data_IF_367846901714
#
_entry.id   IF_367846901714
#
_cell.length_a   1.000
_cell.length_b   1.000
_cell.length_c   1.000
_cell.angle_alpha   90.00
_cell.angle_beta   90.00
_cell.angle_gamma   90.00
#
_symmetry.space_group_name_H-M   'P 1'
#
loop_
_entity.id
_entity.type
_entity.pdbx_description
1 polymer ?
#
# COMPACT_ATOMS: atom_id res chain seq x y z
N UNK A 1 -61.24 71.84 -16.98
CA UNK A 1 -61.67 70.86 -17.64
C UNK A 1 -61.67 69.41 -17.17
N UNK A 2 -62.57 68.84 -16.58
CA UNK A 2 -62.87 67.44 -15.95
C UNK A 2 -61.76 66.41 -15.16
N UNK A 3 -61.52 66.98 -14.03
CA UNK A 3 -61.30 65.97 -12.97
C UNK A 3 -61.89 64.53 -12.80
N UNK A 4 -61.10 63.01 -13.06
CA UNK A 4 -61.59 62.04 -12.72
C UNK A 4 -61.54 60.97 -11.16
N UNK A 5 -62.73 60.92 -10.45
CA UNK A 5 -63.02 59.83 -10.06
C UNK A 5 -61.99 58.34 -9.68
N UNK A 6 -62.28 58.30 -8.14
CA UNK A 6 -61.57 57.61 -7.35
C UNK A 6 -61.79 56.07 -7.87
N UNK A 7 -60.92 55.40 -7.93
CA UNK A 7 -60.64 53.63 -7.33
C UNK A 7 -59.75 53.27 -6.90
N UNK A 8 -60.40 52.50 -5.66
CA UNK A 8 -60.01 51.64 -4.17
C UNK A 8 -58.51 51.01 -4.12
N UNK A 9 -57.89 51.25 -3.04
CA UNK A 9 -57.15 50.01 -3.02
C UNK A 9 -57.51 49.21 -2.17
N UNK A 10 -56.99 47.78 -3.00
CA UNK A 10 -56.35 46.44 -2.77
C UNK A 10 -55.94 46.31 -1.53
N UNK A 11 -56.30 44.82 -0.56
CA UNK A 11 -55.20 44.58 0.18
C UNK A 11 -53.56 43.50 -0.17
N UNK A 12 -52.97 44.13 0.08
CA UNK A 12 -51.70 43.77 -0.46
C UNK A 12 -51.39 42.24 -0.05
N UNK A 13 -51.41 41.39 -0.24
CA UNK A 13 -50.49 39.61 -0.05
C UNK A 13 -49.62 39.95 0.81
N UNK A 14 -49.76 38.66 2.23
CA UNK A 14 -48.40 38.75 2.98
C UNK A 14 -47.29 38.35 2.09
N UNK A 15 -46.10 38.82 2.39
CA UNK A 15 -44.72 38.53 2.28
C UNK A 15 -44.12 37.58 3.04
N UNK A 16 -44.01 36.32 2.21
CA UNK A 16 -43.72 35.22 3.04
C UNK A 16 -42.38 35.04 3.51
N UNK A 17 -41.72 34.99 4.84
CA UNK A 17 -40.19 35.48 5.22
C UNK A 17 -39.68 34.25 4.55
N UNK A 18 -38.29 34.88 4.10
CA UNK A 18 -37.39 33.50 3.46
C UNK A 18 -37.08 32.68 5.02
N UNK A 19 -36.87 30.96 4.49
CA UNK A 19 -37.06 30.58 5.57
C UNK A 19 -35.40 30.23 6.06
N UNK A 20 -34.99 29.77 7.08
CA UNK A 20 -33.51 29.84 7.73
C UNK A 20 -32.54 29.13 6.24
N UNK A 21 -31.50 29.05 6.22
CA UNK A 21 -30.55 28.46 5.30
C UNK A 21 -30.69 27.19 6.08
N UNK A 22 -30.63 26.37 5.80
CA UNK A 22 -30.06 25.53 6.48
C UNK A 22 -28.44 24.66 6.05
N UNK A 23 -27.95 23.96 6.65
CA UNK A 23 -26.70 23.48 6.39
C UNK A 23 -26.65 23.10 4.88
N UNK A 24 -25.45 23.55 4.41
CA UNK A 24 -25.22 23.18 2.92
C UNK A 24 -25.43 21.43 2.33
N UNK A 25 -26.29 20.82 2.26
CA UNK A 25 -25.43 19.41 1.83
C UNK A 25 -24.58 19.58 0.35
N UNK A 26 -23.43 19.32 1.25
CA UNK A 26 -22.38 19.42 0.13
C UNK A 26 -21.54 18.23 0.62
N UNK A 27 -22.01 17.21 1.18
CA UNK A 27 -21.07 16.14 1.28
C UNK A 27 -21.47 15.46 -0.51
N UNK A 28 -20.18 15.93 -0.77
CA UNK A 28 -19.74 15.12 -2.06
C UNK A 28 -19.25 13.74 -1.75
N UNK A 29 -20.18 12.99 -2.00
CA UNK A 29 -19.84 11.73 -1.78
C UNK A 29 -19.09 10.88 -2.32
N UNK A 30 -17.97 11.22 -1.53
CA UNK A 30 -16.59 9.98 -1.81
C UNK A 30 -16.85 8.92 -2.00
N UNK A 31 -17.36 8.44 -3.16
CA UNK A 31 -17.38 7.08 -3.30
C UNK A 31 -16.30 6.44 -2.61
N UNK A 32 -16.57 5.52 -1.34
CA UNK A 32 -15.99 4.85 -0.98
C UNK A 32 -15.14 3.60 -2.03
N UNK A 33 -14.36 3.75 -1.89
CA UNK A 33 -13.45 2.75 -3.12
C UNK A 33 -13.25 1.80 -1.95
N UNK A 34 -14.31 0.82 -2.04
CA UNK A 34 -14.73 -0.69 -1.29
C UNK A 34 -13.62 -1.74 -2.62
N UNK A 35 -12.43 -1.29 -2.49
CA UNK A 35 -12.01 -2.24 -3.47
C UNK A 35 -11.12 -3.38 -2.34
N UNK A 36 -10.66 -4.77 -2.82
CA UNK A 36 -9.73 -5.70 -2.17
C UNK A 36 -8.57 -4.86 -2.86
N UNK A 37 -7.72 -4.46 -2.17
CA UNK A 37 -5.61 -4.20 -2.85
C UNK A 37 -4.96 -5.04 -2.13
N UNK A 38 -4.02 -5.93 -3.20
CA UNK A 38 -2.51 -6.66 -3.23
C UNK A 38 -2.45 -5.89 -2.75
N UNK A 39 -1.13 -6.23 -1.51
CA UNK A 39 -0.23 -5.11 -0.84
C UNK A 39 0.89 -6.41 -0.37
N UNK A 40 1.72 -6.03 -0.96
CA UNK A 40 3.63 -6.76 -0.93
C UNK A 40 4.14 -6.41 0.10
N UNK A 41 4.34 -7.15 1.62
CA UNK A 41 4.90 -6.50 2.29
C UNK A 41 6.32 -7.21 2.91
N UNK A 42 7.13 -6.44 2.86
CA UNK A 42 8.50 -6.99 2.90
C UNK A 42 8.30 -7.97 4.30
N UNK A 43 9.50 -8.71 4.87
CA UNK A 43 9.18 -9.43 5.73
C UNK A 43 10.79 -10.36 6.07
N UNK A 44 11.00 -11.08 7.13
CA UNK A 44 12.07 -11.88 7.44
C UNK A 44 11.11 -13.45 7.37
N UNK A 45 11.97 -14.80 7.37
CA UNK A 45 11.60 -15.99 7.28
C UNK A 45 11.35 -15.98 8.95
N UNK A 46 12.06 -14.98 9.93
CA UNK A 46 11.96 -15.06 11.45
C UNK A 46 10.64 -13.93 11.78
N UNK A 47 10.15 -13.26 10.99
CA UNK A 47 8.96 -12.11 11.02
C UNK A 47 7.87 -13.26 10.78
N UNK A 48 7.73 -14.17 9.19
CA UNK A 48 6.64 -15.21 8.84
C UNK A 48 6.62 -16.35 10.01
N UNK A 49 7.26 -16.86 10.61
CA UNK A 49 7.34 -17.52 11.60
C UNK A 49 6.33 -16.95 12.76
N UNK A 50 6.58 -15.70 12.70
CA UNK A 50 5.71 -15.09 14.17
C UNK A 50 3.94 -14.66 12.89
N UNK A 51 3.90 -14.19 12.40
CA UNK A 51 3.28 -14.57 11.87
C UNK A 51 1.80 -15.94 11.55
N UNK A 52 2.59 -16.82 11.39
CA UNK A 52 1.72 -18.24 11.25
C UNK A 52 1.55 -18.15 13.00
N UNK A 53 2.63 -17.99 14.06
CA UNK A 53 2.20 -18.20 15.27
C UNK A 53 1.03 -17.63 16.21
N UNK A 54 1.33 -16.56 15.60
CA UNK A 54 0.32 -15.16 15.92
C UNK A 54 -0.84 -15.10 15.05
N UNK A 55 -1.10 -15.94 13.82
CA UNK A 55 -2.28 -15.37 12.74
C UNK A 55 -2.70 -14.43 12.51
N UNK A 56 -2.11 -13.44 12.41
CA UNK A 56 -1.96 -12.36 11.90
C UNK A 56 -0.43 -11.58 11.34
N UNK A 57 -0.74 -11.07 10.45
CA UNK A 57 0.24 -9.92 10.07
C UNK A 57 0.24 -8.89 10.37
N UNK A 58 1.90 -8.05 11.32
CA UNK A 58 1.61 -6.90 12.14
C UNK A 58 1.12 -5.81 10.84
N UNK A 59 0.94 -4.48 11.39
CA UNK A 59 0.49 -3.16 10.76
C UNK A 59 1.76 -3.07 10.36
N UNK A 60 1.66 -1.92 8.98
CA UNK A 60 3.39 -1.89 8.41
C UNK A 60 3.40 -0.76 7.69
N UNK A 61 4.34 -1.12 6.41
CA UNK A 61 4.60 -0.01 5.31
C UNK A 61 4.88 -1.65 4.67
N UNK A 62 3.76 -1.21 3.11
CA UNK A 62 4.07 -2.51 1.90
C UNK A 62 4.41 -1.50 0.43
N UNK A 63 3.91 -2.29 -0.19
CA UNK A 63 3.92 -1.63 -1.51
C UNK A 63 2.73 -2.51 -2.14
N UNK A 64 1.66 -1.42 -3.39
CA UNK A 64 0.61 -1.73 -3.70
C UNK A 64 0.50 -0.93 -5.17
N UNK A 65 0.05 -1.12 -5.79
CA UNK A 65 -0.78 -0.16 -6.90
C UNK A 65 -1.36 1.03 -7.09
N UNK A 66 -0.85 2.03 -6.12
CA UNK A 66 -1.18 2.94 -5.73
C UNK A 66 -2.22 3.77 -7.61
N UNK A 67 -2.22 4.81 -7.14
CA UNK A 67 -3.02 5.79 -8.28
C UNK A 67 -1.33 6.29 -9.39
N UNK A 68 -0.80 6.93 -8.26
CA UNK A 68 0.52 7.06 -8.73
C UNK A 68 1.46 6.29 -9.38
N UNK A 69 1.46 5.12 -9.01
CA UNK A 69 2.00 3.64 -9.76
C UNK A 69 1.20 3.76 -10.89
N UNK A 70 0.33 3.46 -11.07
CA UNK A 70 -1.05 3.26 -12.75
C UNK A 70 -0.63 4.54 -13.48
N UNK A 71 -0.02 5.94 -13.31
CA UNK A 71 0.44 6.68 -14.09
C UNK A 71 1.31 7.05 -14.42
N UNK A 72 2.17 6.45 -13.71
CA UNK A 72 4.03 5.80 -14.07
C UNK A 72 4.02 4.77 -14.78
N UNK A 73 3.06 4.18 -14.74
CA UNK A 73 3.55 2.62 -15.49
C UNK A 73 1.94 2.68 -16.41
N UNK A 74 1.32 3.57 -16.89
CA UNK A 74 0.06 3.64 -17.85
C UNK A 74 0.55 2.74 -18.51
N UNK A 75 1.47 2.57 -19.48
CA UNK A 75 1.50 1.52 -20.38
C UNK A 75 1.40 -0.37 -20.54
N UNK A 76 1.60 -0.13 -18.49
CA UNK A 76 2.04 -1.83 -18.37
C UNK A 76 0.00 -2.18 -17.66
N UNK A 77 -0.11 -3.36 -17.78
CA UNK A 77 -0.54 -4.14 -17.37
C UNK A 77 -0.93 -4.33 -15.65
N UNK A 78 -1.53 -4.98 -15.21
CA UNK A 78 -1.98 -4.97 -13.65
C UNK A 78 -0.43 -6.27 -13.14
N UNK A 79 -0.68 -6.56 -13.91
CA UNK A 79 0.31 -7.87 -13.47
C UNK A 79 1.59 -7.46 -13.63
N UNK A 80 2.20 -6.90 -14.66
CA UNK A 80 3.41 -6.06 -14.54
C UNK A 80 3.57 -5.32 -13.24
N UNK A 81 3.10 -4.14 -13.28
CA UNK A 81 2.84 -3.19 -12.33
C UNK A 81 3.12 -3.99 -10.77
N UNK A 82 2.04 -5.27 -10.60
CA UNK A 82 2.34 -5.65 -9.41
C UNK A 82 3.53 -6.37 -9.27
N UNK A 83 4.05 -6.95 -9.76
CA UNK A 83 5.70 -7.56 -10.42
C UNK A 83 6.47 -6.93 -9.74
N UNK A 84 6.61 -5.38 -10.22
CA UNK A 84 7.68 -4.29 -9.70
C UNK A 84 7.52 -4.13 -8.62
N UNK A 85 5.53 -3.83 -7.77
CA UNK A 85 5.82 -4.02 -6.31
C UNK A 85 6.32 -5.34 -5.58
N UNK A 86 6.22 -6.28 -6.13
CA UNK A 86 6.79 -7.18 -5.54
C UNK A 86 8.56 -7.18 -5.58
N UNK A 87 8.89 -6.52 -6.51
CA UNK A 87 10.37 -6.35 -6.32
C UNK A 87 10.94 -5.03 -5.27
N UNK A 88 9.96 -4.24 -5.51
CA UNK A 88 10.04 -3.37 -4.63
C UNK A 88 10.09 -3.69 -3.13
N UNK A 89 9.30 -4.34 -2.72
CA UNK A 89 9.12 -5.10 -1.84
C UNK A 89 10.04 -6.26 -0.86
N UNK A 90 10.35 -6.77 -2.18
CA UNK A 90 11.76 -7.75 -2.14
C UNK A 90 13.46 -6.97 -1.44
N UNK A 91 13.15 -5.76 -2.16
CA UNK A 91 14.43 -4.91 -1.95
C UNK A 91 14.47 -4.57 -0.66
N UNK A 92 13.19 -4.23 -0.25
CA UNK A 92 12.79 -3.32 1.25
C UNK A 92 13.70 -4.32 2.56
N UNK A 93 13.40 -5.80 1.84
CA UNK A 93 13.07 -6.71 2.64
C UNK A 93 14.96 -7.06 3.14
N UNK A 94 15.75 -6.00 2.36
CA UNK A 94 17.36 -6.16 2.96
C UNK A 94 17.54 -5.85 3.99
N UNK A 95 16.63 -4.87 4.55
CA UNK A 95 16.65 -3.46 5.43
C UNK A 95 16.54 -4.25 6.85
N UNK A 96 15.23 -5.40 6.35
CA UNK A 96 14.81 -6.01 7.72
C UNK A 96 15.95 -7.01 7.66
N UNK A 97 16.63 -7.87 6.85
CA UNK A 97 17.81 -8.97 7.21
C UNK A 97 18.98 -8.34 7.79
N UNK A 98 19.25 -6.73 7.03
CA UNK A 98 20.32 -5.94 7.58
C UNK A 98 20.04 -5.81 9.30
N UNK A 99 18.85 -5.37 10.36
CA UNK A 99 18.31 -5.34 11.15
C UNK A 99 18.49 -6.53 11.85
N UNK A 100 18.00 -7.90 11.43
CA UNK A 100 18.36 -9.35 12.05
C UNK A 100 19.43 -10.18 11.30
N UNK A 101 20.28 -9.81 12.10
CA UNK A 101 21.51 -10.41 11.45
C UNK A 101 21.62 -12.57 11.76
N UNK A 102 20.48 -12.68 12.34
CA UNK A 102 20.00 -13.93 12.98
C UNK A 102 19.01 -15.02 11.96
N UNK A 103 18.49 -13.90 10.86
CA UNK A 103 17.68 -14.58 10.06
C UNK A 103 17.96 -15.33 9.13
N UNK A 104 17.92 -16.16 8.07
CA UNK A 104 18.14 -16.77 7.16
C UNK A 104 18.63 -15.64 6.08
N UNK A 105 19.59 -15.68 5.69
CA UNK A 105 19.56 -14.36 4.66
C UNK A 105 18.99 -14.99 2.81
N UNK A 106 17.90 -14.77 3.27
CA UNK A 106 16.80 -14.93 1.97
C UNK A 106 15.41 -13.50 2.09
N UNK A 107 15.19 -12.97 1.39
CA UNK A 107 14.06 -12.03 0.95
C UNK A 107 12.71 -12.65 1.08
N UNK A 108 12.01 -12.04 1.98
CA UNK A 108 10.24 -12.48 1.99
C UNK A 108 9.53 -11.91 2.10
N UNK A 109 8.32 -11.68 1.31
CA UNK A 109 7.31 -10.87 0.79
C UNK A 109 6.43 -11.66 0.85
N UNK A 110 5.09 -10.62 1.72
CA UNK A 110 4.02 -11.67 2.07
C UNK A 110 3.31 -11.14 0.95
N UNK A 111 2.26 -11.27 0.27
CA UNK A 111 1.44 -10.60 -0.57
C UNK A 111 -0.21 -10.79 0.23
N UNK A 112 -0.92 -9.51 0.20
CA UNK A 112 -2.26 -9.56 1.24
C UNK A 112 -2.71 -8.87 1.07
N UNK A 113 -4.32 -9.36 0.89
CA UNK A 113 -5.20 -8.73 0.28
C UNK A 113 -6.17 -7.95 1.42
N UNK A 114 -5.89 -6.49 1.65
CA UNK A 114 -6.41 -5.53 2.22
C UNK A 114 -7.16 -4.48 1.71
N UNK A 115 -8.22 -4.14 2.83
CA UNK A 115 -9.42 -3.45 2.16
C UNK A 115 -9.01 -2.00 2.05
N UNK A 116 -9.18 -1.29 0.76
CA UNK A 116 -8.30 0.36 0.49
C UNK A 116 -8.67 0.97 1.85
N UNK A 117 -9.75 1.18 2.91
CA UNK A 117 -9.95 2.07 4.06
C UNK A 117 -9.26 2.03 4.78
N UNK A 118 -8.36 0.40 5.30
CA UNK A 118 -7.74 0.45 5.94
C UNK A 118 -5.90 0.69 5.45
N UNK A 119 -6.06 0.83 4.35
CA UNK A 119 -5.36 1.26 4.42
C UNK A 119 -4.76 3.33 4.12
N UNK A 120 -3.11 3.52 4.19
CA UNK A 120 -2.85 5.47 3.52
C UNK A 120 -1.82 5.01 3.17
N UNK A 121 -1.89 5.30 1.82
CA UNK A 121 -0.97 5.90 0.98
C UNK A 121 0.08 6.87 0.71
N UNK A 122 1.30 6.11 0.98
CA UNK A 122 2.51 6.99 1.60
C UNK A 122 3.25 7.70 0.09
N UNK A 123 2.72 8.65 -0.51
CA UNK A 123 3.54 9.34 -1.80
C UNK A 123 4.97 10.31 -1.09
N UNK A 124 4.68 10.79 0.32
CA UNK A 124 6.05 11.10 0.76
C UNK A 124 7.32 10.56 0.48
N UNK A 125 7.11 8.61 0.67
CA UNK A 125 8.03 7.74 0.52
C UNK A 125 8.48 7.60 -0.57
N UNK A 126 7.22 6.57 -1.25
CA UNK A 126 7.45 6.33 -2.84
C UNK A 126 5.81 6.23 -3.68
N UNK A 127 6.17 6.30 -5.18
CA UNK A 127 4.47 6.30 -5.22
C UNK A 127 4.00 4.69 -5.14
N UNK A 128 4.49 3.48 -4.63
CA UNK A 128 4.18 2.90 -4.24
C UNK A 128 3.88 2.50 -2.97
N UNK A 129 4.42 3.14 -1.74
CA UNK A 129 3.87 2.66 -0.62
C UNK A 129 3.00 3.11 0.32
N UNK A 130 2.32 2.13 0.74
CA UNK A 130 1.15 1.93 1.37
C UNK A 130 1.76 1.96 2.36
N UNK A 131 1.00 2.02 3.52
CA UNK A 131 0.59 2.26 5.33
C UNK A 131 -0.71 0.91 5.65
N UNK A 132 -0.59 -0.41 6.08
CA UNK A 132 -1.33 -0.65 6.50
C UNK A 132 -1.87 -0.61 8.00
N UNK A 133 -3.22 0.03 9.16
CA UNK A 133 -3.31 1.03 9.76
C UNK A 133 -3.28 -0.14 11.25
N UNK A 134 -3.55 -1.17 11.02
CA UNK A 134 -3.84 -2.39 11.86
C UNK A 134 -3.35 -3.77 11.03
N UNK A 135 -3.43 -4.91 12.30
CA UNK A 135 -3.24 -6.55 11.51
C UNK A 135 -3.83 -6.73 10.87
N UNK A 136 -3.28 -7.87 9.71
CA UNK A 136 -4.75 -8.44 8.84
C UNK A 136 -4.12 -9.89 9.31
N UNK A 137 -5.73 -10.37 9.08
CA UNK A 137 -5.57 -11.93 9.38
C UNK A 137 -5.07 -12.94 8.67
N UNK A 138 -4.22 -13.63 8.78
CA UNK A 138 -3.22 -14.89 7.92
C UNK A 138 -3.99 -14.94 6.81
N UNK A 139 -5.35 -15.38 6.83
CA UNK A 139 -6.60 -15.73 6.26
C UNK A 139 -6.53 -15.05 4.77
N UNK A 140 -5.96 -13.63 4.97
CA UNK A 140 -6.01 -12.46 3.87
C UNK A 140 -4.35 -12.55 3.23
N UNK A 141 -3.48 -13.12 3.38
CA UNK A 141 -2.28 -13.56 2.93
C UNK A 141 -2.48 -14.81 1.87
N UNK A 142 -2.47 -13.86 0.78
CA UNK A 142 -3.07 -14.53 -0.94
C UNK A 142 -1.44 -15.73 -1.02
N UNK A 143 -0.32 -15.10 -0.75
CA UNK A 143 0.85 -15.81 -1.40
C UNK A 143 1.86 -15.25 -0.68
N UNK A 144 2.97 -16.06 -0.31
CA UNK A 144 4.35 -15.79 0.38
C UNK A 144 5.85 -15.94 -0.69
N UNK A 145 6.18 -14.88 -1.16
CA UNK A 145 7.58 -15.13 -1.94
C UNK A 145 8.48 -15.49 -0.66
N UNK A 146 9.14 -16.22 -1.43
CA UNK A 146 10.74 -16.15 -1.13
C UNK A 146 11.98 -16.84 -1.49
N UNK A 147 12.76 -15.87 -1.65
CA UNK A 147 14.25 -16.52 -2.26
C UNK A 147 14.63 -17.79 -2.27
N UNK A 148 15.26 -18.51 -3.48
CA UNK A 148 15.88 -19.81 -3.39
C UNK A 148 17.20 -20.00 -2.43
N UNK A 149 17.52 -20.96 -1.96
CA UNK A 149 18.82 -21.14 -1.18
C UNK A 149 20.22 -20.56 -2.02
N UNK A 150 19.79 -20.87 -3.10
CA UNK A 150 21.07 -20.23 -4.34
C UNK A 150 21.31 -19.04 -4.25
N UNK A 151 20.34 -18.05 -3.84
CA UNK A 151 20.38 -16.51 -3.53
C UNK A 151 21.12 -16.12 -2.68
N UNK A 152 21.16 -17.13 -1.04
CA UNK A 152 21.65 -16.67 -0.10
C UNK A 152 22.61 -15.63 0.33
N UNK A 153 24.03 -16.05 -0.78
CA UNK A 153 25.12 -15.44 -0.41
C UNK A 153 25.13 -13.83 -1.33
N UNK A 154 24.11 -13.78 -2.28
CA UNK A 154 24.37 -12.18 -3.00
C UNK A 154 23.05 -11.83 -2.09
N UNK A 155 21.77 -12.30 -1.19
CA UNK A 155 21.26 -11.81 -0.76
C UNK A 155 21.85 -11.12 0.62
N UNK A 156 22.61 -12.34 1.35
CA UNK A 156 23.77 -11.49 2.22
C UNK A 156 24.65 -10.56 2.16
N UNK A 157 25.18 -10.38 1.13
CA UNK A 157 25.90 -9.32 0.47
C UNK A 157 25.20 -7.90 0.52
N UNK A 158 24.44 -8.20 0.00
CA UNK A 158 23.17 -6.75 -0.42
C UNK A 158 22.84 -6.61 1.27
N UNK A 159 22.48 -7.44 2.19
CA UNK A 159 21.80 -6.84 3.09
C UNK A 159 22.91 -5.94 4.11
N UNK A 160 23.90 -6.56 3.91
CA UNK A 160 25.29 -6.35 4.66
C UNK A 160 25.75 -4.35 4.16
N UNK A 161 24.95 -4.13 2.54
CA UNK A 161 25.59 -3.36 2.07
C UNK A 161 24.30 -2.35 1.78
N UNK A 162 22.90 -2.38 2.12
CA UNK A 162 21.70 -1.66 1.65
C UNK A 162 21.89 -0.61 2.49
N UNK A 163 22.45 -0.17 3.74
CA UNK A 163 22.71 0.78 4.61
C UNK A 163 23.18 2.05 4.03
N UNK A 164 24.74 0.94 3.40
CA UNK A 164 25.39 2.00 2.58
C UNK A 164 25.16 2.84 1.13
N UNK A 165 24.45 1.84 0.11
CA UNK A 165 23.46 1.79 -0.72
C UNK A 165 22.95 3.45 -0.59
N UNK A 166 21.91 3.10 0.44
CA UNK A 166 21.15 4.22 0.90
C UNK A 166 21.59 5.85 1.31
N UNK A 167 22.63 5.83 1.76
CA UNK A 167 23.68 6.59 1.90
C UNK A 167 24.27 7.38 0.87
N UNK A 168 24.52 6.69 -0.36
CA UNK A 168 24.59 7.22 -1.72
C UNK A 168 25.80 6.21 -2.21
N UNK A 169 26.11 5.49 -1.89
CA UNK A 169 27.76 4.81 -2.05
C UNK A 169 27.00 3.65 -3.72
N UNK A 170 27.67 4.31 -4.61
CA UNK A 170 27.52 3.24 -5.69
C UNK A 170 28.17 1.80 -6.03
N UNK A 171 29.09 1.70 -5.47
CA UNK A 171 29.57 0.44 -4.87
C UNK A 171 28.75 -0.65 -4.16
N UNK A 172 27.94 0.08 -3.49
CA UNK A 172 27.13 -0.74 -2.43
C UNK A 172 25.83 -1.54 -3.04
N UNK A 173 25.44 0.39 -3.89
CA UNK A 173 24.26 0.39 -4.93
C UNK A 173 24.52 -1.11 -5.72
N UNK A 174 25.83 -1.12 -6.07
CA UNK A 174 25.92 -2.66 -7.56
C UNK A 174 25.52 -4.02 -6.38
N UNK A 175 26.38 -4.15 -5.33
CA UNK A 175 25.78 -5.25 -4.81
C UNK A 175 24.84 -5.26 -3.91
N UNK A 176 24.17 -4.53 -3.89
CA UNK A 176 22.74 -4.69 -3.80
C UNK A 176 21.47 -5.35 -4.71
N UNK A 177 22.44 -4.70 -6.24
CA UNK A 177 21.21 -4.76 -7.25
C UNK A 177 21.71 -6.41 -7.72
N UNK A 178 22.79 -7.06 -7.65
CA UNK A 178 23.22 -8.33 -7.29
C UNK A 178 21.97 -9.18 -6.89
N UNK A 179 21.12 -9.09 -5.90
CA UNK A 179 20.29 -9.88 -5.46
C UNK A 179 19.34 -9.61 -6.25
N UNK A 180 18.98 -9.01 -6.85
CA UNK A 180 17.81 -8.55 -8.00
C UNK A 180 17.83 -9.60 -9.14
N UNK A 181 18.69 -9.78 -9.00
CA UNK A 181 19.13 -11.24 -10.05
C UNK A 181 18.69 -12.38 -10.30
N UNK A 182 18.24 -12.67 -8.74
CA UNK A 182 17.03 -13.61 -8.33
C UNK A 182 15.98 -13.66 -8.23
N UNK A 183 15.10 -14.33 -8.72
CA UNK A 183 13.97 -14.64 -8.44
C UNK A 183 13.45 -15.17 -7.51
N UNK A 184 12.18 -14.79 -6.64
CA UNK A 184 11.56 -15.01 -5.97
C UNK A 184 10.60 -16.36 -5.76
N UNK A 185 10.75 -17.62 -5.23
CA UNK A 185 9.74 -18.41 -5.58
C UNK A 185 8.60 -18.31 -4.98
N UNK A 186 7.35 -18.51 -5.47
CA UNK A 186 6.03 -18.57 -4.65
C UNK A 186 5.39 -19.63 -4.35
N UNK A 187 4.91 -19.03 -3.22
CA UNK A 187 4.36 -20.17 -2.03
C UNK A 187 2.88 -20.43 -1.66
N UNK A 188 1.84 -21.20 -1.59
CA UNK A 188 0.89 -20.80 -0.92
C UNK A 188 1.17 -20.71 1.12
N UNK A 189 -0.19 -19.82 1.07
CA UNK A 189 -0.40 -19.73 2.43
C UNK A 189 0.07 -20.97 3.44
N UNK A 190 -0.59 -21.73 2.62
CA UNK A 190 -0.79 -23.30 3.80
C UNK A 190 0.81 -23.93 4.04
N UNK A 191 1.64 -23.39 2.70
CA UNK A 191 3.02 -23.83 2.88
C UNK A 191 4.54 -23.31 3.93
N UNK A 192 3.39 -22.26 3.88
CA UNK A 192 4.34 -21.12 5.46
C UNK A 192 5.10 -22.17 6.37
N UNK A 193 4.30 -23.05 6.65
CA UNK A 193 5.18 -23.76 7.98
C UNK A 193 6.07 -24.64 7.58
N UNK A 194 6.21 -25.36 6.28
CA UNK A 194 7.35 -26.18 5.36
C UNK A 194 8.45 -24.79 5.70
N UNK A 195 8.34 -23.65 5.37
CA UNK A 195 9.18 -22.68 4.95
C UNK A 195 10.27 -21.89 6.84
N UNK A 196 9.47 -22.09 7.48
CA UNK A 196 9.71 -21.20 9.21
C UNK A 196 10.21 -22.30 10.43
#
# INVERSE_FOLDING_TARGET
MIARTRYRRDPAVPRARPAPLGPARGASSAARHTGIMRVYLPSTLSAARRVLADRAVPAGLGFAVTPAVREWYARSDAEEMEYALLLDAARASLRLLDADPGAPRRRVVLAVDVDDSDLRIRNDLDRGVVEIRGPVPLAAVAAVHVDDVDAEAAVAAAADSIVAADLGSDDAAFVVDAADGYELLWYATQELADLV
#
